data_IF_075485920107
#
_entry.id   IF_075485920107
#
_cell.length_a   1.000
_cell.length_b   1.000
_cell.length_c   1.000
_cell.angle_alpha   90.00
_cell.angle_beta   90.00
_cell.angle_gamma   90.00
#
_symmetry.space_group_name_H-M   'P 1'
#
loop_
_entity.id
_entity.type
_entity.pdbx_description
1 polymer ?
#
# COMPACT_ATOMS: atom_id res chain seq x y z
N UNK A 1 12.88 -0.79 12.33
CA UNK A 1 11.57 -1.18 12.14
C UNK A 1 10.66 0.13 12.63
N UNK A 2 10.75 0.60 13.79
CA UNK A 2 9.84 1.41 14.49
C UNK A 2 9.97 2.34 13.39
N UNK A 3 11.15 3.04 12.85
CA UNK A 3 10.80 4.33 11.58
C UNK A 3 10.15 4.13 11.21
N UNK A 4 9.72 2.42 10.17
CA UNK A 4 9.04 2.37 9.45
C UNK A 4 7.43 1.91 9.75
N UNK A 5 7.28 2.17 10.66
CA UNK A 5 5.97 2.40 11.81
C UNK A 5 5.18 3.42 11.82
N UNK A 6 6.20 4.19 11.94
CA UNK A 6 5.94 5.63 12.43
C UNK A 6 5.55 6.49 11.22
N UNK A 7 6.41 6.39 9.89
CA UNK A 7 6.01 6.35 8.66
C UNK A 7 4.50 6.02 7.79
N UNK A 8 4.64 4.82 8.03
CA UNK A 8 3.17 4.16 7.51
C UNK A 8 2.22 5.07 8.21
N UNK A 9 2.38 4.84 9.86
CA UNK A 9 1.03 5.30 11.02
C UNK A 9 0.67 6.55 10.52
N UNK A 10 1.78 7.73 10.43
CA UNK A 10 1.71 8.98 10.06
C UNK A 10 0.65 9.15 9.45
N UNK A 11 1.28 8.79 7.91
CA UNK A 11 0.23 8.59 6.36
C UNK A 11 -1.07 7.96 6.57
N UNK A 12 -1.24 6.69 7.29
CA UNK A 12 -2.60 6.32 7.53
C UNK A 12 -3.34 6.84 8.21
N UNK A 13 -3.03 7.84 8.76
CA UNK A 13 -3.69 8.03 10.30
C UNK A 13 -4.32 9.65 9.16
N UNK A 14 -4.05 9.97 8.47
CA UNK A 14 -4.63 11.28 7.33
C UNK A 14 -5.29 10.22 6.27
N UNK A 15 -4.93 9.83 5.73
CA UNK A 15 -5.92 9.35 5.07
C UNK A 15 -7.31 8.89 6.06
N UNK A 16 -7.46 8.33 7.29
CA UNK A 16 -8.45 7.58 8.72
C UNK A 16 -9.34 9.20 8.83
N UNK A 17 -8.80 10.61 8.80
CA UNK A 17 -8.86 11.64 8.79
C UNK A 17 -9.67 12.21 7.85
N UNK A 18 -9.43 11.92 6.89
CA UNK A 18 -10.06 12.36 5.62
C UNK A 18 -11.05 11.98 5.25
N UNK A 19 -11.59 11.06 6.07
CA UNK A 19 -12.81 9.65 5.55
C UNK A 19 -12.39 9.01 4.69
N UNK A 20 -11.08 8.75 4.30
CA UNK A 20 -10.38 7.99 2.68
C UNK A 20 -11.14 8.89 1.72
N UNK A 21 -11.10 10.16 1.83
CA UNK A 21 -10.77 11.07 0.34
C UNK A 21 -8.97 11.09 0.57
N UNK A 22 -7.85 10.78 0.77
CA UNK A 22 -6.78 10.73 0.31
C UNK A 22 -6.70 9.43 0.42
N UNK A 23 -5.56 9.24 -0.46
CA UNK A 23 -5.01 7.92 -0.99
C UNK A 23 -3.51 7.68 -0.47
N UNK A 24 -3.53 6.46 0.13
CA UNK A 24 -2.52 6.27 0.80
C UNK A 24 -0.97 6.49 0.11
N UNK A 25 -1.50 6.12 -1.13
CA UNK A 25 0.17 5.84 -2.02
C UNK A 25 0.66 7.39 -2.35
N UNK A 26 -0.33 8.28 -2.37
CA UNK A 26 -0.12 9.70 -2.84
C UNK A 26 0.51 9.96 -1.77
N UNK A 27 0.01 10.03 -0.29
CA UNK A 27 0.57 10.50 0.58
C UNK A 27 1.83 10.07 0.96
N UNK A 28 2.62 8.77 0.45
CA UNK A 28 3.66 8.22 0.88
C UNK A 28 4.27 8.89 -0.32
N UNK A 29 4.06 9.24 -1.97
CA UNK A 29 5.15 9.96 -2.56
C UNK A 29 5.27 11.16 -2.18
N UNK A 30 4.85 11.74 -1.88
CA UNK A 30 4.82 13.17 -0.89
C UNK A 30 5.58 13.19 0.31
N UNK A 31 6.07 12.15 0.89
CA UNK A 31 6.37 12.16 2.13
C UNK A 31 8.00 12.08 1.66
N UNK A 32 9.17 13.14 2.08
CA UNK A 32 10.52 13.21 1.68
C UNK A 32 10.67 12.28 2.38
N UNK A 33 10.48 11.69 3.68
CA UNK A 33 11.54 10.45 4.66
C UNK A 33 11.05 9.50 4.13
N UNK A 34 9.55 9.10 3.25
CA UNK A 34 9.61 7.64 2.68
C UNK A 34 10.63 7.34 1.25
N UNK A 35 10.35 8.50 0.89
CA UNK A 35 11.07 8.90 -0.98
C UNK A 35 12.19 8.88 -0.84
N UNK A 36 13.02 9.11 0.20
CA UNK A 36 14.26 9.14 0.56
C UNK A 36 15.05 7.85 0.86
N UNK A 37 13.73 6.57 1.23
CA UNK A 37 14.00 5.32 1.28
C UNK A 37 13.76 4.39 0.44
N UNK A 38 12.28 4.92 -0.63
CA UNK A 38 11.45 4.23 -1.46
C UNK A 38 11.60 4.54 -2.90
N UNK A 39 11.84 4.24 -3.85
CA UNK A 39 11.20 5.33 -5.18
C UNK A 39 10.12 4.86 -5.30
N UNK A 40 9.06 6.30 -5.72
CA UNK A 40 7.99 6.18 -6.67
C UNK A 40 7.13 4.99 -7.24
N UNK A 41 7.86 4.16 -8.13
CA UNK A 41 8.05 2.88 -8.40
C UNK A 41 7.75 1.76 -7.47
N UNK A 42 8.96 1.56 -6.72
CA UNK A 42 8.62 0.70 -5.71
C UNK A 42 7.54 0.94 -4.59
N UNK A 43 6.91 2.04 -4.59
CA UNK A 43 6.03 2.37 -3.81
C UNK A 43 4.75 1.84 -4.28
N UNK A 44 4.63 2.25 -5.71
CA UNK A 44 3.64 1.85 -6.90
C UNK A 44 3.35 -0.28 -7.18
N UNK A 45 4.67 -0.70 -6.73
CA UNK A 45 4.57 -1.83 -7.13
C UNK A 45 3.95 -2.84 -5.97
N UNK A 46 4.21 -2.03 -4.51
CA UNK A 46 3.34 -2.25 -3.51
C UNK A 46 1.72 -2.40 -3.18
N UNK A 47 1.77 -1.47 -3.96
CA UNK A 47 -0.05 -1.58 -4.27
C UNK A 47 -0.53 -1.89 -5.23
N UNK A 48 0.20 -2.64 -5.80
CA UNK A 48 -0.40 -3.89 -7.31
C UNK A 48 -1.01 -4.68 -7.05
N UNK A 49 -2.64 -4.79 -6.63
CA UNK A 49 -3.38 -5.69 -6.29
C UNK A 49 -3.50 -7.27 -7.07
N UNK A 50 -2.86 -6.60 -8.12
CA UNK A 50 -2.84 -7.84 -9.30
C UNK A 50 -1.58 -8.90 -8.59
N UNK A 51 -0.53 -8.72 -8.21
CA UNK A 51 -0.23 -9.37 -7.32
C UNK A 51 -1.02 -10.48 -5.87
N UNK A 52 -1.84 -9.56 -5.36
CA UNK A 52 -2.46 -9.91 -4.20
C UNK A 52 -3.99 -11.11 -4.94
N UNK A 53 -4.68 -10.86 -5.86
CA UNK A 53 -5.42 -11.69 -6.39
C UNK A 53 -5.32 -12.76 -7.08
N UNK A 54 -3.57 -13.29 -7.59
CA UNK A 54 -2.80 -14.00 -8.32
C UNK A 54 -3.23 -16.14 -7.62
N UNK A 55 -3.87 -15.96 -6.09
CA UNK A 55 -4.34 -17.34 -6.21
C UNK A 55 -5.52 -17.45 -6.10
N UNK A 56 -6.90 -16.24 -6.33
CA UNK A 56 -8.18 -16.45 -6.69
C UNK A 56 -8.30 -17.55 -7.37
N UNK A 57 -7.89 -17.72 -8.68
CA UNK A 57 -8.41 -18.88 -9.78
C UNK A 57 -7.85 -20.24 -9.23
N UNK A 58 -6.89 -20.12 -8.61
CA UNK A 58 -5.92 -21.42 -8.01
C UNK A 58 -7.34 -21.99 -7.09
N UNK A 59 -7.53 -21.12 -6.04
CA UNK A 59 -8.76 -21.26 -4.93
C UNK A 59 -10.42 -21.72 -5.56
N UNK A 60 -10.48 -20.96 -6.35
CA UNK A 60 -12.02 -20.86 -7.23
C UNK A 60 -11.69 -22.57 -8.01
N UNK A 61 -10.81 -23.08 -8.63
CA UNK A 61 -10.83 -24.45 -9.32
C UNK A 61 -10.76 -25.52 -8.20
N UNK A 62 -9.95 -24.98 -7.18
CA UNK A 62 -10.51 -25.89 -5.99
C UNK A 62 -11.74 -26.23 -5.63
N UNK A 63 -12.40 -25.48 -5.48
CA UNK A 63 -13.72 -25.46 -5.42
C UNK A 63 -14.89 -25.73 -6.00
N UNK A 64 -14.75 -25.33 -7.20
CA UNK A 64 -15.99 -25.38 -8.24
C UNK A 64 -15.51 -26.50 -9.40
N UNK A 65 -13.94 -26.87 -9.05
CA UNK A 65 -13.46 -27.77 -10.42
C UNK A 65 -13.40 -29.11 -9.92
#
# INVERSE_FOLDING_TARGET
REDAYRLVQRNAMKVWESDGKLMLLDLLKADEEVTAALTNEQLEERFDLEYHFKQVDTIFDRVFG
#
